data_IF_615845227321
#
_entry.id   IF_615845227321
#
_cell.length_a   1.000
_cell.length_b   1.000
_cell.length_c   1.000
_cell.angle_alpha   90.00
_cell.angle_beta   90.00
_cell.angle_gamma   90.00
#
_symmetry.space_group_name_H-M   'P 1'
#
loop_
_entity.id
_entity.type
_entity.pdbx_description
1 polymer ?
#
# COMPACT_ATOMS: atom_id res chain seq x y z
N UNK A 1 -15.12 23.54 -11.05
CA UNK A 1 -15.36 21.98 -10.40
C UNK A 1 -14.44 21.51 -11.05
N UNK A 2 -13.95 20.78 -10.12
CA UNK A 2 -13.16 19.48 -11.00
C UNK A 2 -13.97 18.14 -11.27
N UNK A 3 -14.06 17.83 -12.63
CA UNK A 3 -14.91 16.70 -13.40
C UNK A 3 -14.35 15.34 -12.91
N UNK A 4 -14.40 15.04 -11.51
CA UNK A 4 -13.91 13.85 -11.61
C UNK A 4 -14.62 12.78 -11.80
N UNK A 5 -15.39 12.96 -13.22
CA UNK A 5 -15.79 11.89 -13.87
C UNK A 5 -15.44 10.61 -14.18
N UNK A 6 -14.04 10.82 -14.64
CA UNK A 6 -12.73 10.21 -14.97
C UNK A 6 -11.91 9.29 -13.74
N UNK A 7 -12.24 9.42 -12.76
CA UNK A 7 -12.05 8.49 -11.68
C UNK A 7 -12.81 7.28 -11.32
N UNK A 8 -11.75 5.81 -11.59
CA UNK A 8 -12.96 5.04 -11.74
C UNK A 8 -12.91 4.75 -10.27
N UNK A 9 -12.29 5.33 -9.19
CA UNK A 9 -12.92 5.15 -7.18
C UNK A 9 -14.16 6.27 -6.97
N UNK A 10 -14.76 7.13 -8.07
CA UNK A 10 -15.77 7.96 -7.67
C UNK A 10 -17.10 7.38 -7.99
N UNK A 11 -17.39 7.12 -6.93
CA UNK A 11 -18.90 6.18 -7.27
C UNK A 11 -19.93 7.56 -7.48
N UNK A 12 -20.45 7.28 -9.01
CA UNK A 12 -21.78 8.52 -9.26
C UNK A 12 -22.99 8.41 -7.94
N UNK A 13 -23.27 9.70 -8.03
CA UNK A 13 -24.37 9.66 -7.14
C UNK A 13 -25.58 9.73 -8.15
N UNK A 14 -26.63 8.87 -7.92
CA UNK A 14 -27.45 7.78 -8.59
C UNK A 14 -27.56 6.74 -8.99
N UNK A 15 -28.52 6.22 -9.91
CA UNK A 15 -28.36 4.89 -10.59
C UNK A 15 -26.94 4.72 -11.52
N UNK A 16 -26.11 3.53 -11.03
CA UNK A 16 -24.87 2.79 -11.62
C UNK A 16 -25.25 2.06 -12.29
N UNK A 17 -25.03 2.18 -13.72
CA UNK A 17 -25.28 1.34 -14.55
C UNK A 17 -23.86 0.05 -14.52
N UNK A 18 -24.28 -1.33 -14.76
CA UNK A 18 -23.54 -2.62 -14.96
C UNK A 18 -22.12 -2.80 -15.04
N UNK A 19 -22.26 -2.09 -15.92
CA UNK A 19 -20.54 -1.70 -16.54
C UNK A 19 -19.55 -1.02 -15.61
N UNK A 20 -20.50 -0.01 -14.98
CA UNK A 20 -20.05 1.11 -14.12
C UNK A 20 -19.59 0.63 -13.05
N UNK A 21 -20.35 -0.08 -12.56
CA UNK A 21 -20.21 -1.01 -11.00
C UNK A 21 -19.48 -1.61 -10.92
N UNK A 22 -18.85 -2.90 -12.13
CA UNK A 22 -18.07 -3.38 -12.62
C UNK A 22 -16.75 -2.66 -12.53
N UNK A 23 -16.37 -2.02 -13.24
CA UNK A 23 -15.02 -0.95 -12.97
C UNK A 23 -14.66 -0.53 -11.81
N UNK A 24 -15.38 0.10 -11.02
CA UNK A 24 -15.44 0.65 -9.56
C UNK A 24 -15.38 -0.39 -8.57
N UNK A 25 -15.73 -1.53 -8.82
CA UNK A 25 -15.44 -2.84 -8.09
C UNK A 25 -14.16 -3.43 -8.02
N UNK A 26 -13.56 -3.52 -9.98
CA UNK A 26 -11.99 -3.54 -9.77
C UNK A 26 -11.40 -2.36 -9.32
N UNK A 27 -11.79 -0.82 -9.83
CA UNK A 27 -10.24 -0.32 -9.12
C UNK A 27 -10.27 -0.30 -7.73
N UNK A 28 -11.59 -0.33 -6.61
CA UNK A 28 -11.99 -0.85 -5.03
C UNK A 28 -10.84 -1.72 -5.30
N UNK A 29 -10.70 -2.89 -5.69
CA UNK A 29 -9.84 -4.35 -5.67
C UNK A 29 -8.59 -4.21 -5.30
N UNK A 30 -7.74 -2.92 -6.87
CA UNK A 30 -6.84 -3.11 -7.01
C UNK A 30 -6.39 -1.52 -6.19
N UNK A 31 -6.98 -0.57 -5.85
CA UNK A 31 -6.69 0.25 -4.50
C UNK A 31 -6.63 -0.29 -2.79
N UNK A 32 -6.79 -1.98 -2.35
CA UNK A 32 -6.98 -1.89 -1.88
C UNK A 32 -5.71 -3.17 -1.39
N UNK A 33 -5.67 -3.61 -2.78
CA UNK A 33 -4.05 -4.41 -3.14
C UNK A 33 -2.82 -3.78 -2.86
N UNK A 34 -3.20 -2.46 -3.49
CA UNK A 34 -1.85 -1.93 -3.50
C UNK A 34 -1.43 -1.26 -2.12
N UNK A 35 -2.61 -0.52 -1.67
CA UNK A 35 -2.45 -0.61 0.11
C UNK A 35 -1.81 -1.60 0.79
N UNK A 36 -2.13 -2.80 0.92
CA UNK A 36 -2.03 -3.56 1.58
C UNK A 36 -0.41 -4.01 1.33
N UNK A 37 -0.50 -4.17 -0.20
CA UNK A 37 1.16 -4.40 -0.38
C UNK A 37 2.33 -3.33 -0.41
N UNK A 38 1.87 -2.13 -0.18
CA UNK A 38 2.55 -1.18 0.28
C UNK A 38 2.79 -1.38 1.88
N UNK A 39 1.64 -1.57 2.82
CA UNK A 39 1.73 -1.94 4.20
C UNK A 39 2.75 -2.48 4.51
N UNK A 40 2.23 -3.78 3.86
CA UNK A 40 3.37 -5.24 4.29
C UNK A 40 4.55 -4.72 3.71
N UNK A 41 4.99 -4.09 2.98
CA UNK A 41 6.30 -3.69 2.27
C UNK A 41 7.30 -2.97 3.15
N UNK A 42 6.72 -1.82 4.08
CA UNK A 42 6.84 -1.28 4.46
C UNK A 42 6.91 -1.39 6.27
N UNK A 43 6.23 -2.59 6.65
CA UNK A 43 6.77 -3.29 7.73
C UNK A 43 8.04 -4.32 7.89
N UNK A 44 7.79 -5.33 5.98
CA UNK A 44 9.18 -6.16 6.01
C UNK A 44 10.19 -5.34 5.95
N UNK A 45 10.09 -3.92 5.61
CA UNK A 45 11.46 -3.32 5.74
C UNK A 45 12.07 -2.43 6.73
N UNK A 46 10.88 -2.07 7.53
CA UNK A 46 11.72 -1.84 8.81
C UNK A 46 11.82 -2.94 9.92
N UNK A 47 10.94 -3.72 9.96
CA UNK A 47 11.83 -5.05 10.72
C UNK A 47 13.45 -5.42 10.53
N UNK A 48 13.76 -5.34 8.68
CA UNK A 48 14.82 -6.01 8.57
C UNK A 48 15.69 -4.73 9.05
N UNK A 49 15.38 -3.54 8.67
CA UNK A 49 16.20 -2.38 9.27
C UNK A 49 16.84 -2.68 11.09
N UNK A 50 15.51 -2.89 11.31
CA UNK A 50 15.59 -3.21 13.31
C UNK A 50 16.66 -3.97 13.14
N UNK A 51 16.76 -5.41 12.18
CA UNK A 51 17.41 -6.55 12.81
C UNK A 51 18.79 -6.55 12.29
N UNK A 52 19.34 -5.83 11.13
CA UNK A 52 20.35 -5.21 10.48
C UNK A 52 21.10 -4.44 11.70
N UNK A 53 20.32 -3.18 12.06
CA UNK A 53 20.58 -2.08 13.22
C UNK A 53 21.23 -2.86 14.32
N UNK A 54 20.77 -4.03 14.71
CA UNK A 54 20.47 -4.87 16.23
C UNK A 54 21.85 -5.88 15.34
N UNK A 55 22.32 -6.58 14.26
CA UNK A 55 23.18 -6.95 14.06
C UNK A 55 24.69 -6.60 14.10
N UNK A 56 24.63 -5.48 13.44
CA UNK A 56 25.87 -4.28 13.04
C UNK A 56 26.24 -3.88 14.54
N UNK A 57 25.32 -3.47 15.48
CA UNK A 57 25.77 -3.44 16.91
C UNK A 57 26.76 -4.90 17.87
N UNK A 58 25.90 -5.88 17.80
CA UNK A 58 26.54 -6.56 18.55
C UNK A 58 28.45 -6.90 17.39
N UNK A 59 28.06 -7.21 16.12
CA UNK A 59 29.48 -6.81 15.52
C UNK A 59 30.59 -5.61 16.08
N UNK A 60 29.71 -4.41 15.86
CA UNK A 60 30.79 -3.60 16.65
C UNK A 60 31.28 -3.75 18.05
N UNK A 61 30.35 -4.51 18.72
CA UNK A 61 30.61 -4.67 20.44
C UNK A 61 32.11 -5.93 20.53
N UNK A 62 32.24 -7.28 18.97
CA UNK A 62 32.99 -8.17 19.28
C UNK A 62 34.47 -7.26 18.32
N UNK A 63 34.06 -6.58 17.28
CA UNK A 63 35.80 -5.84 17.19
C UNK A 63 36.34 -4.71 18.03
N UNK A 64 35.98 -4.38 18.82
CA UNK A 64 36.18 -3.27 19.93
C UNK A 64 36.50 -4.25 21.38
N UNK A 65 36.80 -5.97 21.30
CA UNK A 65 37.14 -6.91 22.53
C UNK A 65 38.20 -7.17 21.55
#
# INVERSE_FOLDING_TARGET
>A
MVNDEGDPLVLPIGPITRSRAKRYGAAISLFVQAQITQELHDVAFNKCCEELEGTLRLLMLLVAL
#
